data_IF_547347036468
#
_entry.id   IF_547347036468
#
_cell.length_a   1.000
_cell.length_b   1.000
_cell.length_c   1.000
_cell.angle_alpha   90.00
_cell.angle_beta   90.00
_cell.angle_gamma   90.00
#
_symmetry.space_group_name_H-M   'P 1'
#
loop_
_entity.id
_entity.type
_entity.pdbx_description
1 polymer ?
#
# COMPACT_ATOMS: atom_id res chain seq x y z
N UNK A 1 -45.27 -15.65 73.36
CA UNK A 1 -43.94 -15.82 73.47
C UNK A 1 -43.63 -16.90 72.33
N UNK A 2 -43.89 -16.58 71.03
CA UNK A 2 -42.11 -16.13 70.58
C UNK A 2 -41.55 -17.48 70.16
N UNK A 3 -41.64 -18.10 68.84
CA UNK A 3 -41.06 -18.94 68.21
C UNK A 3 -40.66 -18.21 67.02
N UNK A 4 -38.93 -17.92 66.84
CA UNK A 4 -38.73 -17.26 65.54
C UNK A 4 -38.43 -17.53 64.69
N UNK A 5 -38.51 -16.61 63.07
CA UNK A 5 -38.24 -17.53 61.82
C UNK A 5 -36.95 -17.64 61.53
N UNK A 6 -36.98 -19.09 61.02
CA UNK A 6 -35.46 -19.63 60.37
C UNK A 6 -35.46 -18.47 59.32
N UNK A 7 -34.58 -17.58 59.24
CA UNK A 7 -34.30 -16.59 57.91
C UNK A 7 -33.15 -17.47 57.08
N UNK A 8 -33.26 -17.24 55.61
CA UNK A 8 -32.56 -16.89 54.82
C UNK A 8 -31.06 -18.25 54.88
N UNK A 9 -31.49 -18.99 53.77
CA UNK A 9 -30.97 -19.19 53.07
C UNK A 9 -30.44 -18.59 51.82
N UNK A 10 -29.51 -17.61 52.17
CA UNK A 10 -28.32 -17.01 51.03
C UNK A 10 -28.38 -18.01 49.92
N UNK A 11 -28.24 -17.64 48.57
CA UNK A 11 -28.38 -18.14 47.15
C UNK A 11 -26.76 -17.22 47.48
N UNK A 12 -25.38 -18.14 47.53
CA UNK A 12 -24.48 -17.14 47.12
C UNK A 12 -24.78 -16.77 45.57
N UNK A 13 -24.27 -15.39 45.24
CA UNK A 13 -23.94 -15.27 43.44
C UNK A 13 -23.26 -16.16 43.48
N UNK A 14 -23.00 -16.62 41.82
CA UNK A 14 -21.86 -17.50 41.52
C UNK A 14 -20.51 -16.55 41.58
N UNK A 15 -19.45 -16.59 41.86
CA UNK A 15 -18.18 -16.35 42.08
C UNK A 15 -18.17 -16.14 40.53
N UNK A 16 -17.21 -14.84 39.78
CA UNK A 16 -16.89 -14.66 39.00
C UNK A 16 -15.77 -16.05 38.23
N UNK A 17 -15.97 -16.58 37.15
CA UNK A 17 -15.49 -17.44 36.59
C UNK A 17 -14.19 -17.47 36.65
N UNK A 18 -13.40 -16.43 36.29
CA UNK A 18 -12.31 -16.23 36.36
C UNK A 18 -11.56 -16.16 38.19
N UNK A 19 -12.12 -16.02 39.03
CA UNK A 19 -11.61 -16.48 40.47
C UNK A 19 -11.64 -18.10 40.22
N UNK A 20 -12.48 -18.60 39.99
CA UNK A 20 -12.91 -20.01 40.25
C UNK A 20 -11.54 -20.76 39.48
N UNK A 21 -10.90 -20.13 38.13
CA UNK A 21 -10.47 -20.45 37.49
C UNK A 21 -8.78 -20.97 38.17
N UNK A 22 -8.79 -19.15 38.21
CA UNK A 22 -7.58 -18.92 39.43
C UNK A 22 -7.33 -19.67 40.34
N UNK A 23 -8.32 -20.27 41.39
CA UNK A 23 -8.32 -21.66 42.42
C UNK A 23 -8.16 -23.05 41.52
N UNK A 24 -8.54 -23.14 40.65
CA UNK A 24 -8.03 -24.50 40.18
C UNK A 24 -7.24 -25.12 39.02
N UNK A 25 -6.88 -23.83 38.63
CA UNK A 25 -5.29 -23.98 37.23
C UNK A 25 -3.81 -23.50 38.30
N UNK A 26 -3.47 -24.48 37.79
CA UNK A 26 -1.80 -24.08 38.24
C UNK A 26 -0.90 -22.95 37.06
N UNK A 27 -0.31 -21.91 38.33
CA UNK A 27 0.43 -20.91 37.63
C UNK A 27 1.29 -21.70 36.19
N UNK A 28 1.57 -22.69 36.24
CA UNK A 28 1.93 -23.10 34.68
C UNK A 28 1.22 -22.95 33.27
N UNK A 29 -0.49 -23.25 34.09
CA UNK A 29 -1.79 -23.51 33.13
C UNK A 29 -2.02 -21.95 32.65
N UNK A 30 -2.06 -21.06 33.87
CA UNK A 30 -2.49 -19.69 33.42
C UNK A 30 -1.67 -19.25 32.39
N UNK A 31 0.02 -19.44 32.76
CA UNK A 31 1.15 -19.05 31.51
C UNK A 31 0.43 -19.42 30.07
N UNK A 32 0.19 -20.66 30.37
CA UNK A 32 -0.29 -21.55 28.80
C UNK A 32 -1.22 -20.72 28.12
N UNK A 33 -2.21 -20.17 28.75
CA UNK A 33 -3.69 -19.75 28.52
C UNK A 33 -2.86 -18.29 27.94
N UNK A 34 -2.35 -17.18 29.02
CA UNK A 34 -1.86 -16.08 28.69
C UNK A 34 -1.06 -16.20 27.07
N UNK A 35 -0.11 -16.75 26.92
CA UNK A 35 0.76 -17.53 25.53
C UNK A 35 -0.44 -17.46 24.41
N UNK A 36 -0.99 -18.21 24.61
CA UNK A 36 -1.87 -18.79 23.43
C UNK A 36 -2.92 -17.84 23.34
N UNK A 37 -3.45 -16.49 24.53
CA UNK A 37 -3.90 -15.96 24.50
C UNK A 37 -3.25 -14.59 23.07
N UNK A 38 -2.12 -14.31 23.89
CA UNK A 38 -1.31 -13.24 23.02
C UNK A 38 -0.41 -14.26 21.47
N UNK A 39 -0.83 -15.20 21.45
CA UNK A 39 -0.32 -15.84 19.87
C UNK A 39 -1.64 -15.71 19.32
N UNK A 40 -3.10 -15.67 19.77
CA UNK A 40 -3.99 -15.74 18.87
C UNK A 40 -4.17 -13.95 18.79
N UNK A 41 -3.74 -12.78 19.30
CA UNK A 41 -3.92 -11.90 18.73
C UNK A 41 -2.26 -11.44 18.16
N UNK A 42 -1.43 -11.68 18.00
CA UNK A 42 -0.46 -11.43 16.94
C UNK A 42 -1.03 -12.46 15.77
N UNK A 43 -1.53 -12.93 15.76
CA UNK A 43 -2.36 -13.78 14.25
C UNK A 43 -3.05 -13.17 14.09
N UNK A 44 -4.10 -12.88 14.58
CA UNK A 44 -5.11 -11.57 14.40
C UNK A 44 -4.87 -10.38 13.87
N UNK A 45 -4.10 -9.70 14.75
CA UNK A 45 -2.72 -8.24 13.84
C UNK A 45 -1.86 -8.54 12.50
N UNK A 46 -1.64 -10.24 12.52
CA UNK A 46 -1.24 -9.90 10.85
C UNK A 46 -2.67 -10.58 9.92
N UNK A 47 -3.96 -10.91 10.32
CA UNK A 47 -4.73 -10.98 9.72
C UNK A 47 -5.59 -10.19 8.93
N UNK A 48 -5.69 -8.75 10.08
CA UNK A 48 -6.03 -7.51 9.85
C UNK A 48 -5.06 -6.87 8.45
N UNK A 49 -3.76 -6.70 8.99
CA UNK A 49 -2.85 -6.19 8.54
C UNK A 49 -2.50 -6.76 6.96
N UNK A 50 -3.09 -8.03 7.01
CA UNK A 50 -2.96 -8.63 5.57
C UNK A 50 -4.41 -8.10 4.66
N UNK A 51 -5.30 -8.30 5.31
CA UNK A 51 -6.51 -7.69 4.48
C UNK A 51 -6.51 -6.44 4.58
N UNK A 52 -6.16 -5.65 5.50
CA UNK A 52 -6.15 -4.24 4.89
C UNK A 52 -4.73 -3.69 4.05
N UNK A 53 -3.62 -4.05 3.83
CA UNK A 53 -2.77 -4.35 2.71
C UNK A 53 -3.01 -5.20 1.89
N UNK A 54 -3.52 -5.77 1.21
CA UNK A 54 -4.75 -6.27 -0.04
C UNK A 54 -5.55 -5.35 -0.64
N UNK A 55 -6.76 -4.92 0.62
CA UNK A 55 -7.46 -3.94 0.16
C UNK A 55 -6.64 -2.93 -0.52
N UNK A 56 -5.89 -2.01 -0.03
CA UNK A 56 -5.03 -0.92 -0.22
C UNK A 56 -4.18 -1.07 -1.35
N UNK A 57 -3.57 -2.75 -1.33
CA UNK A 57 -3.26 -3.02 -3.31
C UNK A 57 -3.92 -3.35 -4.26
N UNK A 58 -5.02 -3.59 -3.65
CA UNK A 58 -6.25 -3.49 -4.93
C UNK A 58 -6.71 -2.38 -4.98
N UNK A 59 -6.87 -1.34 -4.37
CA UNK A 59 -7.37 0.35 -4.44
C UNK A 59 -6.35 0.80 -5.49
N UNK A 60 -4.93 0.84 -4.89
CA UNK A 60 -3.95 1.13 -5.72
C UNK A 60 -3.63 0.83 -7.21
N UNK A 61 -3.99 -0.88 -7.27
CA UNK A 61 -4.12 -1.36 -8.28
C UNK A 61 -4.93 -0.62 -9.44
N UNK A 62 -6.24 -0.62 -8.75
CA UNK A 62 -7.61 0.06 -9.68
C UNK A 62 -7.21 1.34 -9.82
N UNK A 63 -6.46 2.32 -9.32
CA UNK A 63 -6.01 3.59 -9.09
C UNK A 63 -5.23 3.65 -10.66
N UNK A 64 -3.68 2.82 -10.99
CA UNK A 64 -3.09 2.53 -11.17
C UNK A 64 -3.94 2.16 -12.59
N UNK A 65 -4.57 1.05 -12.68
CA UNK A 65 -5.13 0.62 -13.87
C UNK A 65 -6.34 1.79 -14.46
N UNK A 66 -6.88 2.39 -13.86
CA UNK A 66 -7.79 3.89 -14.71
C UNK A 66 -6.75 4.85 -14.84
N UNK A 67 -5.48 5.14 -14.46
CA UNK A 67 -4.42 5.84 -15.08
C UNK A 67 -4.25 5.61 -16.48
N UNK A 68 -3.74 4.24 -16.28
CA UNK A 68 -3.23 3.50 -17.78
C UNK A 68 -4.27 3.39 -18.52
N UNK A 69 -5.63 3.64 -18.42
CA UNK A 69 -6.54 3.12 -19.18
C UNK A 69 -6.42 4.69 -19.59
N UNK A 70 -6.91 5.91 -19.28
CA UNK A 70 -7.04 6.73 -19.27
C UNK A 70 -5.38 7.40 -20.02
N UNK A 71 -4.42 6.56 -20.35
CA UNK A 71 -3.58 7.27 -20.78
C UNK A 71 -3.47 6.77 -22.44
N UNK A 72 -4.03 5.40 -22.79
CA UNK A 72 -4.16 4.87 -23.86
C UNK A 72 -5.32 5.67 -24.37
N UNK A 73 -6.63 5.86 -23.42
CA UNK A 73 -7.58 6.54 -24.14
C UNK A 73 -7.30 7.79 -24.37
N UNK A 74 -6.49 8.82 -23.74
CA UNK A 74 -6.12 10.35 -23.98
C UNK A 74 -4.99 9.87 -25.83
N UNK A 75 -4.59 8.61 -25.67
CA UNK A 75 -3.40 8.37 -26.67
C UNK A 75 -4.31 9.05 -28.11
N UNK A 76 -5.28 7.59 -28.46
CA UNK A 76 -6.55 7.80 -29.01
C UNK A 76 -7.33 8.89 -29.36
N UNK A 77 -7.81 9.73 -28.45
CA UNK A 77 -8.39 10.64 -28.67
C UNK A 77 -7.85 11.69 -29.59
N UNK A 78 -6.58 11.87 -28.69
CA UNK A 78 -5.58 13.11 -29.72
C UNK A 78 -4.89 12.57 -31.30
N UNK A 79 -5.12 10.68 -31.53
CA UNK A 79 -4.92 10.33 -32.34
C UNK A 79 -6.37 10.89 -33.43
N UNK A 80 -6.95 10.88 -33.17
CA UNK A 80 -8.43 10.91 -33.93
C UNK A 80 -8.34 12.49 -34.02
N UNK A 81 -8.29 13.40 -32.78
CA UNK A 81 -8.71 14.86 -33.09
C UNK A 81 -7.32 15.05 -34.48
N UNK A 82 -6.54 14.70 -34.20
CA UNK A 82 -5.56 14.96 -35.28
C UNK A 82 -5.68 14.90 -36.74
N UNK A 83 -6.77 13.42 -36.52
CA UNK A 83 -7.08 13.49 -38.18
C UNK A 83 -8.24 14.09 -38.65
N UNK A 84 -9.40 14.53 -37.56
CA UNK A 84 -10.10 15.42 -37.86
C UNK A 84 -9.45 16.86 -37.96
N UNK A 85 -8.38 17.08 -37.23
CA UNK A 85 -8.03 18.88 -37.42
C UNK A 85 -7.38 18.37 -39.11
N UNK A 86 -6.43 17.69 -39.28
CA UNK A 86 -6.15 17.52 -40.63
C UNK A 86 -7.23 17.29 -42.04
N UNK A 87 -8.09 17.03 -41.69
CA UNK A 87 -9.19 16.94 -42.71
C UNK A 87 -10.16 18.44 -42.55
N UNK A 88 -10.39 18.48 -41.34
CA UNK A 88 -10.84 20.28 -41.58
C UNK A 88 -10.23 21.11 -41.62
N UNK A 89 -8.25 21.16 -42.08
CA UNK A 89 -7.67 22.09 -42.73
C UNK A 89 -8.22 21.57 -44.48
N UNK A 90 -7.93 20.03 -44.44
CA UNK A 90 -7.97 20.09 -45.74
C UNK A 90 -8.77 20.74 -47.08
N UNK A 91 -10.16 20.97 -45.93
CA UNK A 91 -11.91 21.46 -46.91
C UNK A 91 -11.37 22.97 -47.28
N UNK A 92 -10.12 23.56 -46.75
CA UNK A 92 -9.57 24.74 -46.50
C UNK A 92 -8.32 24.91 -47.58
N UNK A 93 -7.24 24.40 -47.63
CA UNK A 93 -5.82 23.77 -48.23
C UNK A 93 -5.68 22.17 -48.87
N UNK A 94 -4.88 22.09 -49.34
CA UNK A 94 -4.12 20.82 -49.84
C UNK A 94 -3.87 20.16 -48.67
N UNK A 95 -4.14 18.47 -48.53
CA UNK A 95 -4.28 17.85 -47.58
C UNK A 95 -2.46 17.44 -47.15
N UNK A 96 -2.08 18.00 -47.62
CA UNK A 96 -0.48 17.75 -47.25
C UNK A 96 0.05 18.83 -46.50
N UNK A 97 -0.76 19.94 -46.90
CA UNK A 97 0.13 20.84 -45.80
C UNK A 97 -0.77 21.09 -44.58
N UNK A 98 -1.87 20.79 -44.73
CA UNK A 98 -2.58 20.32 -43.42
C UNK A 98 -2.40 19.14 -42.46
N UNK A 99 -1.61 18.18 -43.11
CA UNK A 99 -0.46 17.37 -42.62
C UNK A 99 0.37 18.29 -41.67
N UNK A 100 1.25 18.99 -42.68
CA UNK A 100 2.40 19.55 -42.35
C UNK A 100 1.76 20.47 -40.80
N UNK A 101 1.03 20.99 -40.86
CA UNK A 101 0.41 22.15 -40.06
C UNK A 101 0.64 21.31 -38.34
N UNK A 102 -0.55 20.32 -38.90
CA UNK A 102 -0.77 19.54 -37.72
C UNK A 102 0.77 18.62 -37.40
N UNK A 103 1.56 18.01 -38.21
CA UNK A 103 2.95 17.83 -37.72
C UNK A 103 3.97 18.66 -36.68
N UNK A 104 3.60 20.33 -37.09
CA UNK A 104 4.51 21.10 -36.49
C UNK A 104 3.44 21.67 -34.98
N UNK A 105 2.59 21.02 -34.93
CA UNK A 105 1.69 21.25 -33.57
C UNK A 105 2.17 20.06 -32.63
N UNK A 106 2.28 18.72 -33.31
CA UNK A 106 3.06 17.87 -32.41
C UNK A 106 4.10 18.23 -32.08
N UNK A 107 5.44 19.09 -32.87
CA UNK A 107 6.43 18.88 -32.91
C UNK A 107 7.15 19.49 -31.66
N UNK A 108 5.98 20.95 -31.38
CA UNK A 108 5.71 22.37 -30.51
C UNK A 108 5.46 21.14 -29.14
N UNK A 109 4.24 20.31 -28.97
CA UNK A 109 3.86 19.61 -27.89
C UNK A 109 5.15 18.64 -27.17
N UNK A 110 5.75 17.89 -27.95
CA UNK A 110 6.65 17.11 -27.85
C UNK A 110 7.73 17.82 -27.49
N UNK A 111 8.58 19.02 -27.87
CA UNK A 111 9.27 20.27 -27.23
C UNK A 111 9.10 20.05 -25.91
N UNK A 112 8.12 20.82 -25.78
CA UNK A 112 7.40 21.03 -24.52
C UNK A 112 7.80 19.90 -23.17
N UNK A 113 7.31 18.89 -23.74
CA UNK A 113 7.03 17.58 -23.15
C UNK A 113 8.32 17.43 -22.77
N UNK A 114 9.58 17.46 -23.57
CA UNK A 114 10.67 16.77 -23.44
C UNK A 114 11.41 17.65 -22.81
N UNK A 115 11.05 19.19 -22.60
CA UNK A 115 11.88 20.38 -21.75
C UNK A 115 11.20 19.59 -20.24
N UNK A 116 10.32 19.61 -20.01
CA UNK A 116 9.26 19.59 -18.59
C UNK A 116 9.62 17.72 -18.01
N UNK A 117 10.15 16.89 -18.95
CA UNK A 117 10.41 15.52 -18.41
C UNK A 117 11.82 15.53 -18.41
N UNK A 118 12.91 15.94 -18.59
CA UNK A 118 13.84 16.86 -18.30
C UNK A 118 14.48 17.51 -17.15
N UNK A 119 13.70 18.34 -16.54
CA UNK A 119 13.51 19.01 -15.81
C UNK A 119 12.86 18.56 -14.21
N UNK A 120 12.17 17.40 -14.57
CA UNK A 120 11.57 16.43 -13.47
C UNK A 120 12.96 15.61 -13.31
N UNK A 121 13.65 14.65 -14.47
CA UNK A 121 14.64 14.00 -14.15
C UNK A 121 15.70 14.80 -13.32
N UNK A 122 15.55 15.61 -13.70
CA UNK A 122 17.24 16.86 -13.14
C UNK A 122 16.65 17.08 -11.65
N UNK A 123 15.54 17.10 -11.18
CA UNK A 123 15.30 17.19 -9.69
C UNK A 123 15.62 15.64 -9.35
N UNK A 124 15.41 14.56 -9.79
CA UNK A 124 15.80 13.25 -9.34
C UNK A 124 17.07 13.10 -9.06
N UNK A 125 17.69 14.01 -9.91
CA UNK A 125 19.60 13.82 -10.27
C UNK A 125 19.87 14.16 -8.91
N UNK A 126 19.51 15.22 -8.46
CA UNK A 126 19.76 16.35 -7.01
C UNK A 126 19.70 15.55 -5.61
N UNK A 127 19.17 14.07 -6.10
CA UNK A 127 19.52 13.25 -4.81
C UNK A 127 20.69 12.43 -4.73
N UNK A 128 21.36 13.29 -3.83
CA UNK A 128 23.15 12.67 -3.43
C UNK A 128 23.04 11.01 -4.21
N UNK A 129 23.73 10.93 -4.24
CA UNK A 129 24.18 8.73 -5.07
C UNK A 129 24.21 8.40 -3.73
N UNK A 130 23.63 7.48 -3.64
CA UNK A 130 23.07 5.97 -2.68
C UNK A 130 24.51 5.43 -3.28
N UNK A 131 25.30 6.15 -3.63
CA UNK A 131 26.97 5.13 -3.90
C UNK A 131 27.54 5.43 -3.01
N UNK A 132 27.54 6.02 -1.97
CA UNK A 132 28.46 6.61 -1.00
C UNK A 132 28.26 5.60 0.27
N UNK A 133 26.72 5.00 0.29
CA UNK A 133 26.29 3.85 1.21
C UNK A 133 26.75 2.77 0.45
N UNK A 134 26.75 1.98 -0.07
CA UNK A 134 27.58 1.20 -0.37
C UNK A 134 28.57 1.05 -0.80
N UNK A 135 29.34 2.09 -0.70
CA UNK A 135 31.15 1.97 -0.48
C UNK A 135 31.70 2.05 0.56
N UNK A 136 30.76 2.37 2.06
CA UNK A 136 31.33 1.79 3.26
C UNK A 136 30.31 0.64 4.04
N UNK A 137 30.88 -0.33 3.00
CA UNK A 137 30.81 -1.69 3.56
C UNK A 137 31.87 -2.16 4.33
N UNK A 138 32.33 -2.01 5.33
CA UNK A 138 34.01 -2.34 5.84
C UNK A 138 34.12 -3.68 5.39
N UNK A 139 35.23 -3.87 4.85
CA UNK A 139 36.06 -5.26 4.06
C UNK A 139 36.09 -5.83 5.96
N UNK A 140 35.58 -5.91 6.91
CA UNK A 140 35.77 -6.36 8.22
C UNK A 140 35.02 -7.77 8.75
N UNK A 141 33.87 -8.21 7.85
CA UNK A 141 33.02 -9.16 7.81
C UNK A 141 33.73 -10.57 7.75
N UNK A 142 35.12 -10.74 8.20
CA UNK A 142 35.39 -11.96 7.97
C UNK A 142 34.95 -12.85 9.44
N UNK A 143 34.06 -13.67 8.62
CA UNK A 143 33.92 -15.05 9.47
C UNK A 143 34.88 -15.65 9.82
N UNK A 144 35.14 -15.60 11.05
CA UNK A 144 35.95 -16.42 12.11
C UNK A 144 35.37 -18.12 11.73
N UNK A 145 36.15 -18.51 10.46
CA UNK A 145 36.22 -19.97 10.90
C UNK A 145 36.87 -20.60 12.03
N UNK A 146 35.57 -20.77 12.74
CA UNK A 146 36.01 -21.39 14.06
C UNK A 146 36.18 -22.87 13.99
N UNK A 147 37.37 -23.27 13.79
CA UNK A 147 37.72 -24.34 14.12
C UNK A 147 38.00 -24.96 15.20
N UNK A 148 37.22 -25.67 16.00
CA UNK A 148 37.91 -27.00 16.74
C UNK A 148 36.52 -27.90 17.31
#
# INVERSE_FOLDING_TARGET
MHQPPSAGGSSAAPEPEAEQRARTESVGEMFSHLAGNLSTLVRQEIQLAKVEATASAKQAGRGIGFLAGAAVGGFFLLMFLSMALMWALGEVMDLGWAALIVAVIWAIIAAILAQQGKKQLDKIKGLPQTQETVQEIPENLHPHKETR
#
